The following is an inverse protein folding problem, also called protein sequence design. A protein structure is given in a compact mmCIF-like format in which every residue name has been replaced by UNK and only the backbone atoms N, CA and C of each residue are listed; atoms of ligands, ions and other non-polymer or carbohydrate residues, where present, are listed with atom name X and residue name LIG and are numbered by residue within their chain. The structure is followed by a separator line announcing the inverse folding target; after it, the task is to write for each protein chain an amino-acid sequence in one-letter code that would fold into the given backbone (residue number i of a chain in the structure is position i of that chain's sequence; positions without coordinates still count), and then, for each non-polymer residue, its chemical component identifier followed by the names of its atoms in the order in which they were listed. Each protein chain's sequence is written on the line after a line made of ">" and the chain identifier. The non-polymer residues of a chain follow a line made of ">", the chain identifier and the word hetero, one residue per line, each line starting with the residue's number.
data_IF_206959013460
#
_entry.id   IF_206959013460
#
_cell.length_a   1.000
_cell.length_b   1.000
_cell.length_c   1.000
_cell.angle_alpha   90.00
_cell.angle_beta   90.00
_cell.angle_gamma   90.00
#
_symmetry.space_group_name_H-M   'P 1'
#
loop_
_entity.id
_entity.type
_entity.pdbx_description
1 polymer ?
#
# COMPACT_ATOMS: atom_id res chain seq x y z
N UNK A 1 0.60 -18.82 3.01
CA UNK A 1 1.33 -18.47 4.52
C UNK A 1 0.61 -18.08 5.33
N UNK A 2 1.35 -16.98 6.74
CA UNK A 2 0.74 -16.54 7.34
C UNK A 2 0.99 -15.02 7.16
N UNK A 3 -0.18 -14.54 6.48
CA UNK A 3 0.13 -12.77 6.32
C UNK A 3 -0.67 -12.46 7.45
N UNK A 4 -0.11 -11.08 7.49
CA UNK A 4 -0.61 -9.54 8.53
C UNK A 4 -1.94 -9.62 8.28
N UNK A 5 -2.47 -9.34 6.57
CA UNK A 5 -3.45 -8.84 6.24
C UNK A 5 -3.67 -7.57 6.37
N UNK A 6 -3.30 -6.90 6.61
CA UNK A 6 -3.24 -5.53 6.84
C UNK A 6 -1.88 -4.60 7.01
N UNK A 7 -1.13 -5.33 6.86
CA UNK A 7 0.29 -4.57 6.83
C UNK A 7 0.47 -3.76 6.67
N UNK A 8 0.97 -2.90 7.20
CA UNK A 8 0.66 -1.27 6.69
C UNK A 8 1.87 -0.33 7.90
N UNK A 9 2.59 0.78 7.54
CA UNK A 9 3.28 1.34 7.90
C UNK A 9 3.11 2.16 8.99
N UNK A 10 1.96 2.08 9.77
CA UNK A 10 1.11 2.56 10.67
C UNK A 10 1.12 1.55 11.52
N UNK A 11 1.63 0.49 11.73
CA UNK A 11 1.79 -0.53 12.30
C UNK A 11 3.27 -0.96 12.98
N UNK A 12 4.39 -0.25 12.09
CA UNK A 12 5.50 -0.53 12.07
C UNK A 12 5.91 0.73 13.11
N UNK A 13 6.76 -0.39 14.14
CA UNK A 13 7.42 0.66 14.93
C UNK A 13 9.03 -0.02 14.56
N UNK A 14 9.66 1.38 14.59
CA UNK A 14 11.24 1.35 13.76
C UNK A 14 11.67 1.79 15.48
N UNK A 15 12.87 0.89 15.74
CA UNK A 15 13.86 1.19 17.03
C UNK A 15 15.28 1.99 16.40
N UNK A 16 15.71 2.77 17.60
CA UNK A 16 16.70 3.16 17.47
C UNK A 16 18.12 2.82 16.74
N UNK A 17 18.30 1.53 17.16
CA UNK A 17 19.14 0.54 16.42
C UNK A 17 19.18 -0.11 15.21
N UNK A 18 18.09 0.63 14.31
CA UNK A 18 17.90 -0.37 13.25
C UNK A 18 16.81 -1.19 13.40
N UNK A 19 16.34 -1.72 14.09
CA UNK A 19 15.53 -3.11 14.38
C UNK A 19 14.26 -2.42 13.86
N UNK A 20 13.11 -3.51 13.94
CA UNK A 20 11.99 -2.82 13.25
C UNK A 20 10.79 -3.89 13.97
N UNK A 21 9.71 -3.53 14.61
CA UNK A 21 8.56 -4.38 14.87
C UNK A 21 7.40 -3.97 14.30
N UNK A 22 6.86 -4.83 13.65
CA UNK A 22 5.68 -5.03 13.01
C UNK A 22 4.22 -5.19 13.52
N UNK A 23 3.62 -4.57 14.45
CA UNK A 23 2.56 -4.87 15.16
C UNK A 23 1.27 -5.87 14.63
N UNK A 24 1.29 -6.95 15.06
CA UNK A 24 0.16 -8.18 13.64
C UNK A 24 -1.44 -8.11 14.84
N UNK A 25 -2.39 -8.05 13.77
CA UNK A 25 -3.93 -8.10 15.03
C UNK A 25 -5.01 -9.19 14.19
N UNK A 26 -6.41 -8.57 14.40
CA UNK A 26 -7.22 -9.47 13.65
C UNK A 26 -7.17 -9.96 12.85
N UNK A 27 -6.43 -9.11 11.75
CA UNK A 27 -6.61 -9.48 9.94
C UNK A 27 -5.64 -10.51 9.69
N UNK A 28 -4.73 -11.38 10.48
CA UNK A 28 -4.08 -12.38 10.71
C UNK A 28 -4.80 -13.37 10.01
N UNK A 29 -4.01 -13.74 8.57
CA UNK A 29 -4.99 -14.94 7.92
C UNK A 29 -4.12 -15.80 6.64
N UNK A 30 -4.61 -16.44 6.65
CA UNK A 30 -4.19 -17.57 5.56
C UNK A 30 -3.56 -17.12 3.93
N UNK A 31 -2.73 -16.36 3.58
CA UNK A 31 -2.69 -16.12 2.17
C UNK A 31 -1.47 -16.12 1.37
N UNK A 32 -1.35 -15.77 0.21
CA UNK A 32 -0.65 -15.78 -0.43
C UNK A 32 0.57 -14.58 -0.02
N UNK A 33 1.92 -14.90 -0.34
CA UNK A 33 3.19 -14.29 0.49
C UNK A 33 2.97 -12.46 0.01
N UNK A 34 2.77 -12.34 -1.29
CA UNK A 34 2.89 -11.00 -2.00
C UNK A 34 1.54 -10.14 -1.57
N UNK A 35 0.29 -10.77 -0.67
CA UNK A 35 -0.80 -10.16 0.11
C UNK A 35 0.11 -8.29 0.65
N UNK A 36 1.12 -9.09 1.85
CA UNK A 36 1.44 -8.24 2.57
C UNK A 36 2.39 -7.35 2.09
N UNK A 37 2.90 -7.68 1.22
CA UNK A 37 3.84 -6.60 0.86
C UNK A 37 3.46 -5.84 -0.38
N UNK A 38 2.46 -6.14 -0.93
CA UNK A 38 1.97 -5.63 -2.00
C UNK A 38 0.64 -4.67 -1.60
N UNK A 39 0.60 -4.83 -0.30
CA UNK A 39 -0.11 -3.75 0.86
C UNK A 39 0.71 -2.86 1.25
N UNK A 40 2.33 -2.78 1.45
CA UNK A 40 2.68 -1.92 1.89
C UNK A 40 3.47 -0.95 0.73
N UNK A 41 3.37 -1.65 -0.44
CA UNK A 41 3.99 -1.20 -1.73
C UNK A 41 2.62 0.14 -2.40
N UNK A 42 1.16 -0.61 -2.08
CA UNK A 42 0.32 0.13 -2.39
C UNK A 42 -0.22 1.56 -1.66
N UNK A 43 0.02 1.00 0.10
CA UNK A 43 1.11 2.16 0.91
C UNK A 43 1.88 3.43 0.11
N UNK A 44 2.84 2.92 0.39
CA UNK A 44 3.83 4.14 -0.42
C UNK A 44 3.91 4.78 -1.71
N UNK A 45 2.85 4.17 -2.62
CA UNK A 45 2.06 4.71 -3.48
C UNK A 45 1.51 5.36 -3.67
N UNK A 46 0.51 5.69 -2.52
CA UNK A 46 -0.63 6.31 -2.32
C UNK A 46 -0.08 7.48 -1.49
N UNK A 47 1.17 7.23 -0.74
CA UNK A 47 2.03 8.47 0.06
C UNK A 47 2.59 9.58 -0.57
N UNK A 48 3.13 8.98 -1.72
CA UNK A 48 3.92 9.44 -3.21
C UNK A 48 2.75 10.63 -4.02
N UNK A 49 1.89 10.05 -3.66
CA UNK A 49 0.86 10.26 -4.11
C UNK A 49 0.03 11.78 -3.98
N UNK A 50 0.01 11.57 -2.38
CA UNK A 50 -0.49 12.70 -1.44
C UNK A 50 0.72 13.57 -1.17
N UNK A 51 2.01 13.39 -1.19
CA UNK A 51 3.01 14.41 -0.36
C UNK A 51 3.50 15.00 -1.42
N UNK A 52 3.72 14.28 -2.67
CA UNK A 52 4.67 14.31 -4.25
C UNK A 52 6.35 14.07 -3.37
N UNK A 53 7.53 15.02 -4.26
CA UNK A 53 8.69 14.22 -3.74
C UNK A 53 9.51 14.24 -4.78
N UNK A 54 10.55 13.45 -4.56
CA UNK A 54 11.49 12.80 -5.19
C UNK A 54 10.79 11.38 -6.11
N UNK A 55 10.29 10.99 -7.27
CA UNK A 55 10.25 10.14 -7.69
C UNK A 55 11.39 8.55 -7.82
N UNK A 56 12.44 9.20 -7.87
CA UNK A 56 14.00 8.15 -7.18
C UNK A 56 13.40 7.75 -5.63
N UNK A 57 13.38 8.62 -4.92
CA UNK A 57 13.85 7.92 -3.52
C UNK A 57 12.29 7.79 -3.32
N UNK A 58 11.05 7.50 -3.77
CA UNK A 58 10.37 6.64 -3.40
C UNK A 58 10.00 5.57 -3.89
N UNK A 59 11.30 4.83 -5.20
CA UNK A 59 11.48 3.92 -5.94
C UNK A 59 12.44 2.93 -4.80
N UNK A 60 13.14 4.31 -4.31
CA UNK A 60 14.19 3.49 -3.17
C UNK A 60 13.70 2.57 -2.22
N UNK A 61 12.49 3.45 -1.53
CA UNK A 61 11.82 2.36 -0.77
C UNK A 61 11.49 1.26 -1.15
N UNK A 62 10.92 1.50 -2.17
CA UNK A 62 10.15 -0.25 -2.76
C UNK A 62 10.85 -1.40 -3.20
N UNK A 63 12.09 -0.87 -3.17
CA UNK A 63 13.17 -1.65 -3.73
C UNK A 63 13.84 -2.12 -2.11
N UNK A 64 14.07 -1.49 -1.43
CA UNK A 64 14.61 -1.64 -0.06
C UNK A 64 13.86 -2.78 0.78
N UNK A 65 12.15 -2.66 0.41
CA UNK A 65 11.30 -3.42 1.18
C UNK A 65 11.29 -4.74 0.30
N UNK A 66 11.26 -4.52 -0.83
CA UNK A 66 11.63 -5.94 -1.75
C UNK A 66 13.00 -6.77 -1.61
N UNK A 67 13.80 -6.12 -1.28
CA UNK A 67 15.15 -6.57 -1.07
C UNK A 67 15.45 -7.15 0.24
N UNK A 68 14.69 -6.44 1.31
CA UNK A 68 14.38 -6.79 2.68
C UNK A 68 14.01 -8.39 3.05
N UNK A 69 12.69 -8.32 1.87
CA UNK A 69 11.85 -9.25 2.03
C UNK A 69 12.52 -10.72 1.09
N UNK A 70 13.44 -10.39 0.71
CA UNK A 70 14.10 -10.79 -0.45
C UNK A 70 13.42 -11.67 -1.63
N UNK A 71 12.05 -11.67 -1.94
CA UNK A 71 11.23 -11.26 -3.15
C UNK A 71 10.57 -10.16 -3.72
N UNK A 72 10.28 -10.24 -5.22
CA UNK A 72 9.48 -9.14 -5.70
C UNK A 72 8.12 -9.50 -5.75
N UNK A 73 6.95 -9.17 -6.09
CA UNK A 73 5.87 -9.40 -5.68
C UNK A 73 5.71 -9.12 -7.38
N UNK A 74 6.38 -8.95 -8.34
CA UNK A 74 6.17 -8.80 -9.59
C UNK A 74 4.81 -7.83 -9.65
N UNK A 75 3.91 -8.32 -11.10
CA UNK A 75 2.80 -7.28 -11.42
C UNK A 75 1.55 -7.54 -10.45
N UNK A 76 1.69 -8.45 -9.79
CA UNK A 76 0.71 -8.86 -8.94
C UNK A 76 0.13 -7.74 -7.32
N UNK A 77 1.01 -7.05 -6.94
CA UNK A 77 0.87 -5.66 -6.27
C UNK A 77 0.24 -4.36 -6.87
N UNK A 78 0.28 -4.48 -8.26
CA UNK A 78 -0.57 -3.30 -8.34
C UNK A 78 -2.12 -3.58 -8.01
N UNK A 79 -2.66 -4.58 -7.91
CA UNK A 79 -3.44 -5.11 -7.42
C UNK A 79 -4.04 -5.04 -5.98
N UNK A 80 -3.18 -5.06 -5.23
CA UNK A 80 -2.97 -5.02 -3.98
C UNK A 80 -3.07 -3.32 -3.55
N UNK A 81 -2.39 -2.38 -4.13
CA UNK A 81 -2.42 -1.28 -4.49
C UNK A 81 -3.79 -0.56 -4.33
N UNK A 82 -4.18 -0.93 -5.61
CA UNK A 82 -5.95 -0.83 -5.62
C UNK A 82 -6.90 -0.88 -4.69
N UNK A 83 -6.84 -2.06 -3.85
CA UNK A 83 -7.54 -2.54 -2.97
C UNK A 83 -7.29 -1.99 -1.81
N UNK A 84 -5.99 -1.52 -1.12
CA UNK A 84 -5.75 -0.82 -0.34
C UNK A 84 -6.11 0.58 -0.62
N UNK A 85 -6.16 1.67 -1.26
CA UNK A 85 -6.51 2.43 -1.40
C UNK A 85 -8.07 2.47 -1.89
N UNK A 86 -8.64 1.39 -2.27
CA UNK A 86 -10.59 1.54 -2.14
C UNK A 86 -10.29 1.58 -0.84
N UNK A 87 -9.89 0.77 0.40
CA UNK A 87 -10.11 0.58 1.65
C UNK A 87 -10.06 2.15 2.29
N UNK A 88 -9.15 2.70 1.75
CA UNK A 88 -8.95 3.72 2.31
C UNK A 88 -9.92 4.93 2.02
N UNK A 89 -10.45 4.82 0.53
CA UNK A 89 -11.85 5.53 0.16
C UNK A 89 -12.94 5.60 0.86
N UNK A 90 -13.36 3.30 1.00
CA UNK A 90 -14.45 2.94 1.77
C UNK A 90 -14.00 3.90 3.29
N UNK A 91 -13.36 4.46 3.78
CA UNK A 91 -12.83 4.74 5.82
C UNK A 91 -13.00 5.64 5.40
N UNK A 92 -12.50 7.03 4.17
CA UNK A 92 -13.01 8.19 3.94
C UNK A 92 -14.58 7.90 4.33
N UNK A 93 -15.41 7.58 3.41
CA UNK A 93 -16.51 7.50 3.04
C UNK A 93 -17.64 6.85 4.15
N UNK A 94 -16.65 5.98 5.44
CA UNK A 94 -17.78 5.84 6.10
C UNK A 94 -17.40 6.50 7.53
N UNK A 95 -16.42 6.77 7.75
CA UNK A 95 -15.71 7.37 9.01
C UNK A 95 -15.77 9.29 8.75
N UNK A 96 -15.95 10.03 7.77
CA UNK A 96 -15.61 11.65 8.12
C UNK A 96 -16.66 11.87 6.53
N UNK A 97 -17.65 13.02 8.01
CA UNK A 97 -18.34 13.71 6.93
C UNK A 97 -17.48 14.68 5.96
N UNK A 98 -16.98 14.43 5.30
CA UNK A 98 -15.49 15.12 4.43
C UNK A 98 -16.72 15.53 3.05
N UNK A 99 -16.16 16.74 2.70
CA UNK A 99 -16.62 17.52 1.42
C UNK A 99 -16.78 15.98 0.27
N UNK A 100 -17.61 16.09 -0.94
CA UNK A 100 -17.52 15.22 -1.91
C UNK A 100 -16.69 15.08 -2.84
N UNK A 101 -15.65 15.99 -2.59
CA UNK A 101 -14.37 16.35 -3.15
C UNK A 101 -13.37 15.50 -3.06
N UNK A 102 -13.09 15.41 -1.69
CA UNK A 102 -12.06 14.38 -1.20
C UNK A 102 -12.21 12.86 -1.67
N UNK A 103 -13.42 12.45 -2.12
CA UNK A 103 -13.95 11.52 -2.97
C UNK A 103 -13.26 11.22 -3.95
N UNK A 104 -13.83 12.06 -4.53
CA UNK A 104 -13.70 12.85 -6.37
C UNK A 104 -12.15 12.28 -6.87
N UNK A 105 -11.08 13.01 -5.79
CA UNK A 105 -9.84 12.77 -6.34
C UNK A 105 -9.46 11.74 -5.98
N UNK A 106 -9.83 10.56 -5.11
CA UNK A 106 -9.23 9.06 -5.03
C UNK A 106 -9.99 8.52 -5.95
N UNK A 107 -11.00 8.23 -6.72
CA UNK A 107 -11.90 7.61 -7.39
C UNK A 107 -10.88 8.03 -8.34
N UNK A 108 -10.92 9.39 -8.83
CA UNK A 108 -9.96 9.73 -10.68
C UNK A 108 -7.96 8.73 -10.01
N UNK A 109 -8.18 8.76 -8.76
CA UNK A 109 -6.71 8.36 -8.77
C UNK A 109 -6.75 6.67 -9.25
N UNK A 110 -7.83 6.02 -8.82
CA UNK A 110 -7.94 4.80 -8.24
C UNK A 110 -8.06 3.86 -10.33
N UNK A 111 -8.98 4.75 -10.97
CA UNK A 111 -9.15 4.93 -12.49
C UNK A 111 -7.58 4.61 -12.77
N UNK A 112 -7.29 5.76 -12.80
CA UNK A 112 -5.74 5.70 -12.97
C UNK A 112 -4.78 4.70 -12.85
N UNK A 113 -4.75 3.86 -11.61
CA UNK A 113 -4.10 2.36 -11.52
C UNK A 113 -4.92 1.93 -12.23
N UNK A 114 -5.67 1.71 -12.48
CA UNK A 114 -6.92 -0.04 -12.85
C UNK A 114 -6.14 0.39 -14.36
N UNK A 115 -6.37 1.49 -14.71
CA UNK A 115 -5.99 2.04 -16.69
C UNK A 115 -4.32 1.58 -16.46
N UNK A 116 -3.40 1.91 -15.71
CA UNK A 116 -1.81 1.25 -15.54
C UNK A 116 -1.92 0.29 -15.77
N UNK A 117 -2.51 -0.69 -15.02
CA UNK A 117 -2.28 -1.99 -15.30
C UNK A 117 -2.65 -2.60 -16.64
N UNK A 118 -4.07 -2.32 -17.17
CA UNK A 118 -4.58 -2.25 -18.33
C UNK A 118 -3.69 -2.23 -19.65
N UNK A 119 -2.56 -1.29 -19.69
CA UNK A 119 -1.95 -0.85 -20.73
C UNK A 119 -0.47 -1.87 -20.51
N UNK A 120 -0.37 -2.79 -20.03
CA UNK A 120 1.18 -3.74 -19.52
C UNK A 120 0.61 -4.71 -20.16
N UNK A 121 -0.68 -5.34 -20.62
CA UNK A 121 -0.87 -6.72 -21.66
C UNK A 121 -0.47 -6.44 -23.25
#
# INVERSE_FOLDING_TARGET
>A
MLAHGAAGLGSLIAGSDGSATLLAGEDLSVLPWYVDIGWIIGELVELKWQLGGDPVAWQAHIDALCEGYGRDPGADWQWLAVLRIMLHVHDIAAYLDEPVDSFHQYADFLRFLIGLRGAVT
#
